data_IF_469950808828
#
_entry.id   IF_469950808828
#
_cell.length_a   1.000
_cell.length_b   1.000
_cell.length_c   1.000
_cell.angle_alpha   90.00
_cell.angle_beta   90.00
_cell.angle_gamma   90.00
#
_symmetry.space_group_name_H-M   'P 1'
#
loop_
_entity.id
_entity.type
_entity.pdbx_description
1 polymer ?
#
# COMPACT_ATOMS: atom_id res chain seq x y z
N UNK A 1 12.73 -4.27 -11.55
CA UNK A 1 11.85 -4.42 -10.83
C UNK A 1 11.64 -5.20 -10.02
N UNK A 2 11.92 -5.10 -8.66
CA UNK A 2 11.40 -5.94 -7.63
C UNK A 2 10.27 -5.42 -6.68
N UNK A 3 8.95 -5.98 -6.95
CA UNK A 3 7.88 -5.40 -7.03
C UNK A 3 7.47 -5.81 -5.70
N UNK A 4 7.50 -5.16 -4.10
CA UNK A 4 6.97 -5.95 -3.28
C UNK A 4 6.27 -6.50 -2.58
N UNK A 5 4.92 -6.52 -3.91
CA UNK A 5 3.48 -6.78 -3.79
C UNK A 5 2.71 -6.85 -5.24
N UNK A 6 2.14 -8.14 -5.41
CA UNK A 6 1.43 -7.94 -7.01
C UNK A 6 0.33 -6.75 -6.72
N UNK A 7 0.11 -6.24 -7.94
CA UNK A 7 -1.12 -5.48 -7.93
C UNK A 7 -2.61 -6.41 -7.54
N UNK A 8 -2.99 -5.04 -7.00
CA UNK A 8 -4.33 -5.58 -6.39
C UNK A 8 -5.48 -4.49 -6.72
N UNK A 9 -6.85 -5.30 -7.33
CA UNK A 9 -7.68 -4.09 -8.15
C UNK A 9 -7.90 -2.80 -7.10
N UNK A 10 -8.77 -3.74 -5.56
CA UNK A 10 -8.87 -2.85 -4.70
C UNK A 10 -8.09 -1.45 -4.25
N UNK A 11 -6.70 -1.89 -4.71
CA UNK A 11 -5.94 -0.57 -4.23
C UNK A 11 -5.54 0.16 -5.54
N UNK A 12 -6.15 0.71 -7.07
CA UNK A 12 -5.97 1.26 -7.40
C UNK A 12 -7.22 2.04 -8.38
N UNK A 13 -7.70 3.01 -7.49
CA UNK A 13 -8.41 4.10 -7.32
C UNK A 13 -7.83 5.07 -7.91
N UNK A 14 -7.96 4.93 -9.65
CA UNK A 14 -7.65 6.60 -10.25
C UNK A 14 -8.82 7.58 -9.41
N UNK A 15 -8.01 9.20 -9.32
CA UNK A 15 -9.17 10.28 -8.62
C UNK A 15 -9.45 11.13 -10.29
N UNK A 16 -8.59 10.47 -11.23
CA UNK A 16 -9.09 11.61 -12.77
C UNK A 16 -8.21 10.79 -13.82
N UNK A 17 -9.30 11.08 -14.41
CA UNK A 17 -10.00 10.34 -15.63
C UNK A 17 -8.51 11.01 -16.92
N UNK A 18 -7.62 9.47 -17.15
CA UNK A 18 -6.23 10.10 -17.72
C UNK A 18 -6.66 10.89 -19.44
N UNK A 19 -8.10 10.82 -20.00
CA UNK A 19 -8.25 11.94 -21.00
C UNK A 19 -9.16 13.24 -21.06
N UNK A 20 -9.96 13.20 -19.90
CA UNK A 20 -10.64 14.87 -19.72
C UNK A 20 -10.27 15.22 -18.20
N UNK A 21 -9.42 14.56 -17.38
CA UNK A 21 -8.93 14.82 -16.31
C UNK A 21 -10.53 15.41 -15.63
N UNK A 22 -11.53 14.52 -15.72
CA UNK A 22 -12.68 14.25 -14.91
C UNK A 22 -12.91 13.10 -13.55
N UNK A 23 -13.63 13.45 -12.39
CA UNK A 23 -13.59 12.83 -11.42
C UNK A 23 -14.73 11.74 -11.52
N UNK A 24 -15.74 11.82 -12.09
CA UNK A 24 -16.55 10.83 -12.33
C UNK A 24 -16.40 9.75 -12.70
N UNK A 25 -15.66 8.72 -11.78
CA UNK A 25 -14.93 7.52 -12.44
C UNK A 25 -16.01 5.98 -11.47
N UNK A 26 -16.57 5.02 -12.68
CA UNK A 26 -17.15 3.75 -11.52
C UNK A 26 -16.24 2.40 -12.33
N UNK A 27 -16.06 1.35 -11.54
CA UNK A 27 -15.51 0.17 -11.89
C UNK A 27 -16.21 -0.51 -13.00
N UNK A 28 -15.40 -0.74 -14.26
CA UNK A 28 -15.96 -1.38 -15.43
C UNK A 28 -15.79 -3.03 -15.23
N UNK A 29 -16.58 -3.87 -16.05
CA UNK A 29 -16.73 -5.33 -16.28
C UNK A 29 -15.81 -5.97 -17.27
N UNK A 30 -14.88 -4.70 -18.03
CA UNK A 30 -13.87 -5.57 -19.13
C UNK A 30 -12.90 -6.36 -18.27
N UNK A 31 -12.47 -5.44 -17.76
CA UNK A 31 -11.48 -7.13 -16.75
C UNK A 31 -11.25 -5.80 -14.66
N UNK A 32 -10.91 -6.60 -13.93
CA UNK A 32 -10.88 -6.08 -12.45
C UNK A 32 -10.38 -4.72 -12.24
N UNK A 33 -9.20 -4.20 -13.44
CA UNK A 33 -8.83 -3.24 -12.87
C UNK A 33 -9.40 -2.22 -14.36
N UNK A 34 -10.28 -2.37 -14.32
CA UNK A 34 -11.18 -1.32 -15.68
C UNK A 34 -12.05 -0.51 -14.79
N UNK A 35 -12.62 0.69 -15.40
CA UNK A 35 -13.01 2.38 -15.41
C UNK A 35 -13.79 2.93 -16.29
N UNK A 36 -14.75 3.19 -16.32
CA UNK A 36 -15.31 4.14 -17.13
C UNK A 36 -15.80 5.42 -16.24
N UNK A 37 -15.30 6.11 -17.37
CA UNK A 37 -15.31 7.88 -16.78
C UNK A 37 -16.95 8.23 -17.69
N UNK A 38 -17.75 8.46 -16.42
CA UNK A 38 -19.19 9.25 -16.83
C UNK A 38 -19.18 10.58 -17.80
N UNK A 39 -18.40 11.44 -17.29
CA UNK A 39 -18.15 12.71 -18.24
C UNK A 39 -17.63 12.44 -19.73
N UNK A 40 -16.89 11.62 -19.84
CA UNK A 40 -16.19 11.10 -21.48
C UNK A 40 -16.73 10.25 -22.11
N UNK A 41 -17.51 9.07 -21.46
CA UNK A 41 -17.31 7.92 -21.39
C UNK A 41 -16.37 6.82 -22.05
N UNK A 42 -15.25 7.34 -21.97
CA UNK A 42 -14.38 6.18 -21.96
C UNK A 42 -13.85 5.26 -21.08
N UNK A 43 -13.95 4.28 -21.81
CA UNK A 43 -13.11 3.14 -20.40
C UNK A 43 -11.82 2.78 -20.57
N UNK A 44 -11.08 2.53 -19.58
CA UNK A 44 -9.46 2.44 -19.63
C UNK A 44 -9.23 1.63 -18.49
N UNK A 45 -8.32 0.88 -18.52
CA UNK A 45 -7.66 0.27 -17.30
C UNK A 45 -6.31 0.45 -16.25
N UNK A 46 -6.60 0.73 -15.25
CA UNK A 46 -5.38 1.21 -14.41
C UNK A 46 -5.16 0.00 -13.47
N UNK A 47 -3.20 -0.14 -13.37
CA UNK A 47 -2.73 -1.75 -12.85
C UNK A 47 -1.70 -0.55 -12.18
N UNK A 48 -1.70 -0.25 -10.54
CA UNK A 48 -0.79 -0.24 -9.55
C UNK A 48 0.52 -1.49 -9.41
N UNK A 49 1.55 -1.91 -9.98
CA UNK A 49 2.34 -2.81 -9.71
C UNK A 49 2.95 -2.91 -8.16
N UNK A 50 3.07 -1.76 -7.58
CA UNK A 50 3.36 -1.59 -5.95
C UNK A 50 4.42 -1.01 -6.08
N UNK A 51 5.16 -1.03 -5.15
CA UNK A 51 6.48 -0.02 -4.89
C UNK A 51 7.61 -0.79 -5.21
N UNK A 52 8.83 -0.39 -6.27
CA UNK A 52 9.90 -1.52 -6.42
C UNK A 52 10.53 -0.77 -5.43
N UNK A 53 11.56 -1.58 -5.15
CA UNK A 53 13.28 -1.41 -4.16
C UNK A 53 13.35 -0.37 -4.20
N UNK A 54 13.47 0.49 -2.31
CA UNK A 54 14.25 1.54 -1.89
C UNK A 54 15.77 1.26 -2.32
N UNK A 55 16.81 2.33 -3.00
CA UNK A 55 17.93 1.89 -3.38
C UNK A 55 18.78 2.26 -2.19
N UNK A 56 18.37 2.00 -0.96
CA UNK A 56 19.13 1.86 -0.21
C UNK A 56 17.57 0.95 1.46
N UNK A 57 18.26 -0.29 1.48
CA UNK A 57 17.27 -1.00 2.74
C UNK A 57 17.22 -0.95 3.79
N UNK A 58 16.67 0.11 4.51
CA UNK A 58 16.35 0.24 5.86
C UNK A 58 16.68 -1.55 7.08
N UNK A 59 17.50 -0.60 7.87
CA UNK A 59 17.64 -1.74 8.73
C UNK A 59 15.99 -2.46 9.45
N UNK A 60 16.27 -3.72 9.38
CA UNK A 60 14.89 -4.45 9.87
C UNK A 60 14.51 -3.70 11.01
N UNK A 61 13.30 -3.51 11.49
CA UNK A 61 12.25 -2.70 12.44
C UNK A 61 12.73 -3.73 13.49
N UNK A 62 12.80 -3.76 15.25
CA UNK A 62 12.96 -4.67 15.83
C UNK A 62 10.98 -4.94 16.60
N UNK A 63 11.13 -5.73 16.48
CA UNK A 63 9.62 -6.04 17.09
C UNK A 63 9.45 -5.07 18.41
N UNK A 64 7.71 -5.06 18.26
CA UNK A 64 7.15 -4.50 19.64
C UNK A 64 7.97 -5.17 20.86
N UNK A 65 7.55 -6.29 20.43
CA UNK A 65 7.97 -6.90 22.19
C UNK A 65 9.45 -6.10 22.40
N UNK A 66 10.83 -6.40 21.63
CA UNK A 66 11.60 -6.42 21.96
C UNK A 66 12.04 -4.67 21.93
N UNK A 67 11.56 -4.15 21.36
CA UNK A 67 11.40 -2.33 21.65
C UNK A 67 10.80 -2.50 23.02
N UNK A 68 9.78 -3.14 23.40
CA UNK A 68 9.17 -2.99 24.76
C UNK A 68 10.32 -3.46 25.67
N UNK A 69 11.07 -4.61 25.53
CA UNK A 69 12.03 -5.04 26.60
C UNK A 69 13.13 -3.92 26.52
N UNK A 70 13.59 -3.10 25.97
CA UNK A 70 15.07 -2.89 25.78
C UNK A 70 14.51 -1.13 26.14
N UNK A 71 12.90 -0.39 26.08
CA UNK A 71 12.52 0.24 27.09
C UNK A 71 12.27 0.29 28.48
N UNK A 72 12.36 -1.23 28.99
CA UNK A 72 12.08 -1.45 30.73
C UNK A 72 13.29 -1.65 30.96
N UNK A 73 14.35 -2.01 30.16
CA UNK A 73 15.36 -3.15 30.88
C UNK A 73 15.99 -1.34 30.80
N UNK A 74 15.81 -0.22 30.17
CA UNK A 74 16.88 0.90 29.73
C UNK A 74 16.27 1.81 31.47
N UNK A 75 15.11 1.36 32.19
CA UNK A 75 14.25 1.87 33.11
C UNK A 75 14.40 1.34 34.18
N UNK A 76 15.23 0.07 34.36
CA UNK A 76 15.32 -0.80 35.53
C UNK A 76 14.27 -1.49 35.82
N UNK A 77 13.13 -2.29 34.98
CA UNK A 77 12.21 -2.69 34.84
C UNK A 77 12.63 -4.00 33.93
N UNK A 78 11.88 -5.23 34.13
CA UNK A 78 11.73 -6.06 33.55
C UNK A 78 10.41 -7.02 33.71
N UNK A 79 9.81 -7.71 32.08
CA UNK A 79 9.04 -8.28 31.61
C UNK A 79 8.75 -9.58 32.13
N UNK A 80 10.19 -10.02 32.77
CA UNK A 80 9.59 -11.75 33.19
C UNK A 80 8.83 -12.22 34.05
N UNK A 81 8.15 -12.76 34.61
CA UNK A 81 6.93 -13.06 36.15
C UNK A 81 8.02 -12.93 36.90
N UNK A 82 8.12 -12.57 38.46
CA UNK A 82 8.91 -12.97 39.44
C UNK A 82 8.33 -14.05 39.63
N UNK A 83 9.13 -15.15 40.56
CA UNK A 83 9.14 -16.20 40.74
C UNK A 83 8.64 -16.28 42.08
#
# INVERSE_FOLDING_TARGET
MNFRRQPNPNRNLPIFCPYCAGTDLFPDQEDDFAWNCQECLRVFSVRFHGQDDAPVVPAPAVSSTEALQRSLARRGHSTAPAD
#
